data_IF_977008981431
#
_entry.id   IF_977008981431
#
_cell.length_a   1.000
_cell.length_b   1.000
_cell.length_c   1.000
_cell.angle_alpha   90.00
_cell.angle_beta   90.00
_cell.angle_gamma   90.00
#
_symmetry.space_group_name_H-M   'P 1'
#
loop_
_entity.id
_entity.type
_entity.pdbx_description
1 polymer ?
#
# COMPACT_ATOMS: atom_id res chain seq x y z
N UNK A 1 -11.85 12.38 20.77
CA UNK A 1 -12.46 11.31 21.87
C UNK A 1 -12.34 9.82 21.22
N UNK A 2 -11.60 9.54 21.28
CA UNK A 2 -11.31 7.82 21.16
C UNK A 2 -12.19 7.03 21.73
N UNK A 3 -13.00 6.36 21.39
CA UNK A 3 -13.75 4.98 21.82
C UNK A 3 -12.88 4.00 21.41
N UNK A 4 -12.69 3.22 22.72
CA UNK A 4 -12.06 1.68 22.32
C UNK A 4 -13.21 0.88 22.33
N UNK A 5 -13.76 -0.25 21.45
CA UNK A 5 -14.60 -1.64 21.11
C UNK A 5 -13.95 -2.33 22.38
N UNK A 6 -14.91 -3.31 22.76
CA UNK A 6 -14.55 -4.45 24.18
C UNK A 6 -13.20 -5.49 23.44
N UNK A 7 -13.26 -5.38 21.94
CA UNK A 7 -11.60 -6.21 21.78
C UNK A 7 -10.28 -5.49 21.45
N UNK A 8 -10.22 -3.92 22.47
CA UNK A 8 -8.77 -3.51 22.11
C UNK A 8 -8.67 -2.99 20.83
N UNK A 9 -9.61 -3.13 19.64
CA UNK A 9 -9.52 -2.62 18.45
C UNK A 9 -10.15 -0.88 19.05
N UNK A 10 -9.14 -0.01 18.23
CA UNK A 10 -9.85 1.22 18.08
C UNK A 10 -10.78 1.72 16.48
N UNK A 11 -12.21 1.89 17.38
CA UNK A 11 -13.55 2.03 16.28
C UNK A 11 -13.01 3.48 15.66
N UNK A 12 -13.20 3.18 14.60
CA UNK A 12 -12.75 4.49 13.37
C UNK A 12 -14.22 4.65 13.01
N UNK A 13 -14.13 5.96 13.32
CA UNK A 13 -15.60 7.14 13.12
C UNK A 13 -15.59 6.57 11.59
N UNK A 14 -17.55 6.16 11.11
CA UNK A 14 -17.47 6.04 9.54
C UNK A 14 -17.36 6.92 8.63
N UNK A 15 -16.91 8.17 8.94
CA UNK A 15 -16.44 9.24 8.09
C UNK A 15 -14.96 9.39 7.74
N UNK A 16 -14.24 9.23 9.01
CA UNK A 16 -12.93 9.26 8.47
C UNK A 16 -12.32 8.24 7.37
N UNK A 17 -11.56 8.99 6.13
CA UNK A 17 -10.63 7.63 5.37
C UNK A 17 -9.54 7.80 5.57
N UNK A 18 -9.44 6.17 5.23
CA UNK A 18 -7.94 5.26 5.06
C UNK A 18 -7.30 5.53 4.20
N UNK A 19 -6.87 7.08 4.42
CA UNK A 19 -5.79 7.34 3.50
C UNK A 19 -4.40 6.31 3.64
N UNK A 20 -3.40 6.11 2.03
CA UNK A 20 -1.88 6.02 3.01
C UNK A 20 -1.28 6.31 3.60
N UNK A 21 -1.26 7.66 3.94
CA UNK A 21 -0.97 8.25 5.22
C UNK A 21 -1.18 7.58 6.54
N UNK A 22 -2.59 7.58 6.47
CA UNK A 22 -3.35 6.98 8.03
C UNK A 22 -3.28 5.13 8.08
N UNK A 23 -2.83 5.04 7.00
CA UNK A 23 -2.78 3.32 7.42
C UNK A 23 -1.52 3.22 6.81
N UNK A 24 -0.40 3.74 6.79
CA UNK A 24 1.25 3.82 7.19
C UNK A 24 1.69 4.15 8.73
N UNK A 25 0.76 5.49 9.07
CA UNK A 25 0.59 5.41 10.48
C UNK A 25 0.54 4.63 11.67
N UNK A 26 -0.81 3.56 10.95
CA UNK A 26 -0.93 2.46 11.80
C UNK A 26 0.34 1.12 11.36
N UNK A 27 1.15 1.09 10.41
CA UNK A 27 2.04 0.57 10.32
C UNK A 27 3.50 0.98 11.69
N UNK A 28 2.95 1.96 11.11
CA UNK A 28 4.37 2.81 12.12
C UNK A 28 4.00 2.41 13.92
N UNK A 29 2.83 2.01 13.76
CA UNK A 29 2.14 2.17 15.78
C UNK A 29 2.47 0.53 15.92
N UNK A 30 2.85 -0.51 15.15
CA UNK A 30 3.20 -1.85 14.91
C UNK A 30 1.99 -2.23 14.67
N UNK A 31 1.05 -2.52 14.01
CA UNK A 31 0.06 -3.05 13.60
C UNK A 31 0.42 -3.89 12.32
N UNK A 32 -0.41 -5.14 11.90
CA UNK A 32 0.19 -5.76 10.55
C UNK A 32 0.09 -5.33 9.53
N UNK A 33 0.76 -5.14 8.71
CA UNK A 33 0.37 -4.10 7.21
C UNK A 33 -0.29 -4.50 6.13
N UNK A 34 -0.85 -5.65 6.64
CA UNK A 34 -2.44 -6.16 5.46
C UNK A 34 -3.48 -5.74 6.43
N UNK A 35 -3.53 -4.95 7.49
CA UNK A 35 -4.72 -4.46 8.58
C UNK A 35 -5.08 -3.92 7.70
N UNK A 36 -3.73 -2.26 7.91
CA UNK A 36 -4.65 -1.05 7.26
C UNK A 36 -4.44 -0.83 5.82
N UNK A 37 -4.01 -1.55 5.19
CA UNK A 37 -3.76 -1.48 3.54
C UNK A 37 -4.74 -2.32 3.16
N UNK A 38 -5.19 -3.02 3.89
CA UNK A 38 -6.94 -3.63 3.51
C UNK A 38 -8.37 -2.76 3.93
N UNK A 39 -7.91 -1.82 4.77
CA UNK A 39 -8.76 -0.62 5.17
C UNK A 39 -8.73 0.35 4.05
N UNK A 40 -7.62 0.44 3.72
CA UNK A 40 -7.37 1.59 2.63
C UNK A 40 -7.47 1.07 1.45
N UNK A 41 -7.51 -0.15 1.44
CA UNK A 41 -8.52 -1.29 -0.21
C UNK A 41 -9.88 -1.07 -0.08
N UNK A 42 -10.90 -1.47 0.91
CA UNK A 42 -12.35 -0.82 1.21
C UNK A 42 -12.22 0.47 0.84
N UNK A 43 -11.46 1.50 1.20
CA UNK A 43 -11.65 2.90 0.84
C UNK A 43 -11.84 3.01 -0.59
N UNK A 44 -10.55 3.00 -1.23
CA UNK A 44 -10.37 3.16 -2.64
C UNK A 44 -10.92 2.41 -3.67
N UNK A 45 -11.46 1.00 -3.43
CA UNK A 45 -11.83 0.33 -4.41
C UNK A 45 -13.78 0.10 -4.06
N UNK A 46 -14.24 0.53 -3.03
CA UNK A 46 -15.65 0.39 -2.63
C UNK A 46 -16.03 1.32 -1.81
N UNK A 47 -15.49 2.42 -0.72
CA UNK A 47 -16.42 2.98 0.07
C UNK A 47 -16.50 4.77 -0.56
N UNK A 48 -15.26 4.73 -1.47
CA UNK A 48 -15.36 5.70 -1.69
C UNK A 48 -14.41 6.34 -2.91
N UNK A 49 -14.52 5.59 -4.09
CA UNK A 49 -13.93 5.50 -5.49
C UNK A 49 -14.21 6.99 -6.10
N UNK A 50 -15.23 7.86 -6.01
CA UNK A 50 -15.00 9.09 -6.31
C UNK A 50 -13.94 10.23 -5.44
N UNK A 51 -13.35 9.47 -4.10
CA UNK A 51 -12.54 9.98 -3.43
C UNK A 51 -10.73 9.80 -3.61
N UNK A 52 -10.74 9.18 -4.74
CA UNK A 52 -9.25 8.18 -4.61
C UNK A 52 -7.87 9.07 -4.70
N UNK A 53 -8.20 10.44 -5.25
CA UNK A 53 -7.02 11.43 -4.91
C UNK A 53 -6.77 11.49 -3.72
N UNK A 54 -7.68 12.02 -3.14
CA UNK A 54 -7.61 12.40 -1.70
C UNK A 54 -7.58 11.22 -0.68
N UNK A 55 -7.28 9.99 -1.03
CA UNK A 55 -7.01 8.66 -0.29
C UNK A 55 -5.36 8.76 -0.82
N UNK A 56 -4.91 8.96 -1.73
CA UNK A 56 -3.10 9.21 -1.89
C UNK A 56 -2.48 10.36 -1.66
N UNK A 57 -3.09 11.43 -1.91
CA UNK A 57 -2.79 12.95 -1.65
C UNK A 57 -2.25 13.36 -0.67
N UNK A 58 -1.78 12.96 0.65
CA UNK A 58 -1.18 13.19 1.71
C UNK A 58 0.13 12.21 1.56
N UNK A 59 1.53 13.00 2.04
CA UNK A 59 2.90 12.18 1.94
C UNK A 59 2.80 11.40 3.20
N UNK A 60 3.70 10.68 3.18
CA UNK A 60 3.73 9.84 4.33
C UNK A 60 4.59 10.79 5.28
N UNK A 61 4.19 10.37 6.67
CA UNK A 61 5.20 11.14 7.63
C UNK A 61 6.30 10.33 8.55
N UNK A 62 7.49 10.64 8.19
CA UNK A 62 8.74 9.93 8.20
C UNK A 62 8.55 9.69 9.94
N UNK A 63 9.16 8.54 10.32
CA UNK A 63 9.51 7.96 11.62
C UNK A 63 10.23 8.90 12.27
N UNK A 64 10.90 8.97 13.46
CA UNK A 64 11.78 9.67 14.48
C UNK A 64 13.21 8.72 14.03
N UNK A 65 12.84 7.10 13.83
CA UNK A 65 13.30 5.86 14.01
C UNK A 65 12.97 5.32 12.69
N UNK A 66 14.16 5.42 11.94
CA UNK A 66 13.66 4.06 10.51
C UNK A 66 14.48 2.86 11.05
N UNK A 67 13.70 1.81 10.80
CA UNK A 67 14.12 0.23 11.07
C UNK A 67 14.19 -0.35 9.50
N UNK A 68 15.00 -1.01 8.96
CA UNK A 68 15.13 -2.05 7.96
C UNK A 68 13.63 -2.23 7.10
N UNK A 69 12.90 -2.90 8.37
CA UNK A 69 11.68 -3.58 7.60
C UNK A 69 10.90 -2.16 7.86
N UNK A 70 10.56 -0.94 8.68
CA UNK A 70 9.77 -0.03 8.35
C UNK A 70 9.99 0.87 7.43
N UNK A 71 11.59 0.74 6.24
CA UNK A 71 12.17 1.34 5.61
C UNK A 71 11.18 0.97 4.51
N UNK A 72 11.23 -0.59 4.64
CA UNK A 72 10.18 -1.65 3.15
C UNK A 72 9.09 -1.43 2.94
N UNK A 73 8.47 -1.05 4.05
CA UNK A 73 7.17 -1.04 4.20
C UNK A 73 6.67 0.94 3.76
N UNK A 74 7.70 1.59 3.93
CA UNK A 74 7.67 3.14 3.80
C UNK A 74 7.46 3.13 2.15
N UNK A 75 8.70 2.85 1.39
CA UNK A 75 9.28 2.17 -0.22
C UNK A 75 7.71 1.43 -0.81
N UNK A 76 7.26 0.55 0.03
CA UNK A 76 5.99 -0.24 -0.23
C UNK A 76 4.75 0.58 -0.84
N UNK A 77 4.74 2.11 0.27
CA UNK A 77 3.52 2.36 0.09
C UNK A 77 3.36 3.24 -0.74
N UNK A 78 5.06 4.18 -1.22
CA UNK A 78 5.11 4.97 -1.87
C UNK A 78 5.22 4.36 -3.36
N UNK A 79 5.45 2.92 -3.40
CA UNK A 79 5.28 2.67 -4.53
C UNK A 79 3.48 1.91 -5.21
N UNK A 80 3.16 1.82 -3.98
CA UNK A 80 1.89 2.10 -4.05
C UNK A 80 0.75 2.96 -4.80
N UNK A 81 1.19 3.96 -3.97
CA UNK A 81 0.30 5.27 -4.60
C UNK A 81 0.56 5.24 -6.09
N UNK A 82 2.44 5.27 -6.24
CA UNK A 82 2.34 5.34 -7.42
C UNK A 82 1.52 4.36 -8.86
N UNK A 83 1.39 3.14 -8.48
CA UNK A 83 1.13 2.14 -9.37
C UNK A 83 -0.75 2.42 -9.11
N UNK A 84 -1.23 2.89 -8.05
CA UNK A 84 -2.56 2.82 -8.08
C UNK A 84 -2.98 4.02 -9.12
N UNK A 85 -2.22 5.40 -8.71
CA UNK A 85 -2.46 6.64 -9.57
C UNK A 85 -2.27 5.96 -11.10
N UNK A 86 -1.45 5.06 -11.99
CA UNK A 86 -1.13 5.03 -12.91
C UNK A 86 -2.45 3.76 -13.34
N UNK A 87 -2.93 3.31 -12.61
CA UNK A 87 -4.00 2.15 -12.85
C UNK A 87 -5.27 3.06 -13.29
N UNK A 88 -5.51 3.85 -12.42
CA UNK A 88 -7.06 4.41 -12.24
C UNK A 88 -6.93 5.95 -12.71
N UNK A 89 -5.83 6.37 -13.97
CA UNK A 89 -5.50 7.47 -14.30
C UNK A 89 -5.83 8.84 -13.26
N UNK A 90 -5.24 9.01 -12.33
CA UNK A 90 -5.24 9.46 -10.84
C UNK A 90 -3.56 10.65 -11.56
N UNK A 91 -3.55 11.51 -10.77
CA UNK A 91 -2.64 12.82 -10.91
C UNK A 91 -1.31 12.27 -9.60
N UNK A 92 -0.54 11.60 -10.01
CA UNK A 92 0.53 10.82 -9.34
C UNK A 92 1.16 11.83 -7.78
N UNK A 93 0.96 12.13 -7.03
CA UNK A 93 1.28 13.08 -5.76
C UNK A 93 3.06 12.60 -6.18
N UNK A 94 4.14 14.34 -6.04
CA UNK A 94 5.41 14.33 -6.01
C UNK A 94 6.11 13.69 -5.34
N UNK A 95 5.23 13.74 -3.52
CA UNK A 95 6.06 12.32 -2.75
C UNK A 95 5.93 10.51 -3.73
N UNK A 96 5.17 10.66 -3.72
CA UNK A 96 5.18 9.22 -4.04
C UNK A 96 6.19 8.91 -5.31
N UNK A 97 6.50 9.84 -5.98
CA UNK A 97 7.56 9.82 -7.52
C UNK A 97 9.04 9.66 -6.83
N UNK A 98 9.20 10.02 -5.18
CA UNK A 98 10.61 10.83 -4.65
C UNK A 98 11.25 9.86 -5.29
N UNK A 99 12.82 9.51 -5.52
CA UNK A 99 13.58 8.65 -6.18
C UNK A 99 14.30 8.01 -4.83
N UNK A 100 13.99 9.10 -3.63
CA UNK A 100 14.70 8.54 -2.42
C UNK A 100 13.83 7.27 -1.64
N UNK A 101 12.56 7.16 -2.14
CA UNK A 101 11.85 5.54 -1.63
C UNK A 101 12.12 4.93 -2.60
N UNK A 102 13.91 4.56 -2.18
CA UNK A 102 14.35 3.24 -2.98
C UNK A 102 14.72 2.16 -2.53
N UNK A 103 14.90 1.17 -2.27
CA UNK A 103 15.84 0.00 -1.78
C UNK A 103 17.06 -0.34 -1.90
N UNK A 104 18.17 -0.16 -1.35
CA UNK A 104 19.40 -0.81 -1.82
C UNK A 104 19.49 -2.41 -1.85
N UNK A 105 18.65 -3.05 -1.33
CA UNK A 105 18.60 -4.67 -1.63
C UNK A 105 17.30 -4.93 -2.36
N UNK A 106 16.90 -5.44 -3.35
CA UNK A 106 15.89 -6.59 -3.29
C UNK A 106 15.13 -7.17 -2.30
N UNK A 107 13.13 -6.55 -2.51
CA UNK A 107 12.78 -7.28 -1.35
C UNK A 107 12.55 -7.79 -2.18
N UNK A 108 12.04 -9.58 -1.96
CA UNK A 108 11.17 -10.56 -2.44
C UNK A 108 10.03 -10.80 -1.50
N UNK A 109 8.93 -9.63 -2.00
CA UNK A 109 7.33 -10.40 -0.77
C UNK A 109 6.65 -11.36 -1.43
N UNK A 110 6.88 -12.68 -1.33
CA UNK A 110 5.69 -13.84 -1.39
C UNK A 110 6.05 -14.72 -0.63
N UNK A 111 5.51 -15.77 0.18
CA UNK A 111 6.20 -17.13 0.30
C UNK A 111 6.40 -18.25 -0.72
N UNK A 112 7.70 -18.58 -0.17
CA UNK A 112 8.72 -19.60 -0.74
C UNK A 112 9.76 -18.39 -1.58
N UNK A 113 10.02 -16.87 -1.38
CA UNK A 113 11.05 -16.02 -1.84
C UNK A 113 12.30 -16.78 -1.94
N UNK A 114 12.56 -17.57 -0.66
CA UNK A 114 14.46 -18.46 -0.83
C UNK A 114 13.96 -18.96 -1.56
N UNK A 115 12.98 -19.73 -3.09
CA UNK A 115 13.27 -20.30 -4.21
C UNK A 115 13.49 -19.38 -5.82
N UNK A 116 14.70 -19.66 -6.39
CA UNK A 116 14.74 -18.54 -7.35
C UNK A 116 13.75 -18.47 -8.39
N UNK A 117 13.18 -19.86 -8.68
CA UNK A 117 11.64 -19.56 -9.43
C UNK A 117 11.09 -19.24 -9.08
N UNK A 118 10.63 -18.83 -7.84
CA UNK A 118 9.39 -17.79 -7.46
C UNK A 118 10.49 -16.48 -7.98
N UNK A 119 11.45 -16.04 -7.18
CA UNK A 119 11.92 -14.81 -7.58
C UNK A 119 12.08 -14.30 -8.77
N UNK A 120 12.68 -15.43 -9.65
CA UNK A 120 12.11 -15.43 -11.22
C UNK A 120 10.59 -14.81 -11.99
N UNK A 121 9.64 -15.12 -11.35
CA UNK A 121 8.11 -15.24 -11.43
C UNK A 121 8.05 -13.73 -10.61
N UNK A 122 8.50 -13.38 -9.84
CA UNK A 122 7.81 -12.19 -9.13
C UNK A 122 8.66 -11.08 -9.86
N UNK A 123 10.10 -10.85 -10.76
CA UNK A 123 10.52 -10.11 -11.01
C UNK A 123 9.72 -9.34 -12.74
N UNK A 124 9.16 -10.93 -13.11
CA UNK A 124 8.22 -10.80 -14.41
C UNK A 124 7.02 -10.43 -13.78
N UNK A 125 6.51 -10.57 -12.91
CA UNK A 125 5.00 -9.78 -12.85
C UNK A 125 4.53 -8.63 -12.05
N UNK A 126 5.73 -8.15 -11.23
CA UNK A 126 5.91 -7.07 -10.33
C UNK A 126 5.74 -5.96 -11.24
N UNK A 127 4.85 -5.19 -11.01
CA UNK A 127 4.76 -4.02 -11.87
C UNK A 127 5.87 -2.93 -11.51
N UNK A 128 6.12 -1.87 -12.74
CA UNK A 128 7.14 -0.66 -12.63
C UNK A 128 7.24 -0.06 -11.35
N UNK A 129 6.69 0.34 -10.97
CA UNK A 129 6.44 1.11 -9.88
C UNK A 129 7.14 0.53 -8.40
N UNK A 130 6.81 -0.55 -8.57
CA UNK A 130 7.78 -1.18 -7.57
C UNK A 130 9.39 -1.51 -8.23
N UNK A 131 9.29 -2.40 -9.09
CA UNK A 131 10.52 -3.08 -9.32
C UNK A 131 11.79 -1.68 -9.58
N UNK A 132 11.30 -0.79 -9.85
CA UNK A 132 12.32 0.62 -9.40
C UNK A 132 12.56 1.04 -8.59
N UNK A 133 12.00 0.30 -7.21
CA UNK A 133 12.18 0.47 -6.17
C UNK A 133 12.88 -0.85 -5.22
N UNK A 134 13.42 -1.59 -5.58
CA UNK A 134 13.69 -3.07 -5.83
C UNK A 134 12.76 -3.49 -4.61
N UNK A 135 11.55 -3.22 -5.32
CA UNK A 135 10.14 -4.50 -4.57
C UNK A 135 9.65 -5.57 -5.48
N UNK A 136 9.47 -6.71 -4.95
CA UNK A 136 9.07 -7.96 -5.72
C UNK A 136 7.94 -8.82 -4.94
N UNK A 137 7.07 -7.89 -5.34
CA UNK A 137 5.48 -8.50 -4.67
C UNK A 137 4.33 -9.37 -5.57
N UNK A 138 4.72 -9.66 -7.23
CA UNK A 138 3.87 -9.85 -7.78
C UNK A 138 3.03 -8.79 -8.10
N UNK A 139 1.66 -9.52 -9.09
CA UNK A 139 0.80 -8.47 -9.17
C UNK A 139 -0.72 -8.58 -8.33
N UNK A 140 -0.47 -9.61 -7.43
CA UNK A 140 -1.78 -9.31 -6.44
C UNK A 140 -1.84 -8.87 -5.31
N UNK A 141 -1.11 -7.68 -5.33
CA UNK A 141 -1.33 -6.83 -4.03
C UNK A 141 -2.52 -6.22 -4.25
N UNK A 142 -2.98 -5.68 -4.91
CA UNK A 142 -4.33 -4.48 -4.86
C UNK A 142 -5.05 -4.65 -5.81
N UNK A 143 -5.63 -6.06 -5.61
CA UNK A 143 -6.64 -7.27 -6.69
C UNK A 143 -8.19 -6.70 -6.21
N UNK A 144 -8.64 -5.26 -6.94
CA UNK A 144 -10.06 -5.18 -6.70
C UNK A 144 -11.02 -6.23 -6.96
N UNK A 145 -11.86 -6.86 -5.62
CA UNK A 145 -12.56 -7.61 -5.49
C UNK A 145 -13.69 -7.27 -6.55
N UNK A 146 -14.24 -5.52 -6.30
CA UNK A 146 -15.05 -5.19 -7.39
C UNK A 146 -15.14 -5.58 -8.53
N UNK A 147 -13.72 -5.38 -9.18
CA UNK A 147 -14.04 -5.37 -10.56
C UNK A 147 -14.45 -6.97 -11.35
N UNK A 148 -14.27 -7.69 -10.30
CA UNK A 148 -14.64 -9.04 -10.99
C UNK A 148 -16.29 -9.52 -11.18
N UNK A 149 -16.60 -8.56 -10.63
CA UNK A 149 -17.82 -8.31 -10.45
C UNK A 149 -19.14 -7.82 -11.52
N UNK A 150 -17.79 -7.08 -12.57
CA UNK A 150 -18.69 -5.97 -13.49
C UNK A 150 -18.80 -6.76 -14.62
N UNK A 151 -17.65 -7.82 -15.34
CA UNK A 151 -17.46 -8.90 -16.28
C UNK A 151 -18.46 -9.74 -16.22
N UNK A 152 -19.72 -9.83 -15.99
CA UNK A 152 -21.46 -10.98 -16.66
C UNK A 152 -22.40 -10.10 -16.65
N UNK A 153 -22.27 -8.52 -17.28
CA UNK A 153 -23.51 -8.07 -17.73
C UNK A 153 -23.73 -7.71 -19.07
#
# INVERSE_FOLDING_TARGET
MVLYNALGGTMKLATQLQTMNVSYKEIRAGEDPWIPLGNFMNDFFGNYPERREELVREPLEEPVEMTPDLWRWTVFCAASVEYLCQKYDLPCPAWAMNPLYTLDEPWYYSLGSHKESVRERLRQQTPPAFTRRNIFCGSRMFVNKYERSRALV
#
